data_IF_647501198566
#
_entry.id   IF_647501198566
#
_cell.length_a   1.000
_cell.length_b   1.000
_cell.length_c   1.000
_cell.angle_alpha   90.00
_cell.angle_beta   90.00
_cell.angle_gamma   90.00
#
_symmetry.space_group_name_H-M   'P 1'
#
loop_
_entity.id
_entity.type
_entity.pdbx_description
1 polymer ?
#
# COMPACT_ATOMS: atom_id res chain seq x y z
N UNK A 1 -14.10 31.54 -34.35
CA UNK A 1 -12.99 33.00 -34.68
C UNK A 1 -12.12 32.77 -35.11
N UNK A 2 -11.80 32.06 -36.26
CA UNK A 2 -10.22 31.58 -37.04
C UNK A 2 -9.95 32.75 -37.87
N UNK A 3 -8.88 33.07 -38.21
CA UNK A 3 -8.36 34.31 -39.37
C UNK A 3 -6.76 33.84 -39.70
N UNK A 4 -7.29 32.85 -40.60
CA UNK A 4 -6.37 32.81 -42.40
C UNK A 4 -6.09 33.84 -42.75
N UNK A 5 -4.50 34.05 -42.75
CA UNK A 5 -3.64 34.71 -43.48
C UNK A 5 -3.30 33.91 -44.83
N UNK A 6 -3.76 34.10 -46.10
CA UNK A 6 -3.20 33.95 -47.11
C UNK A 6 -2.21 34.79 -47.85
N UNK A 7 -1.12 34.16 -48.37
CA UNK A 7 0.03 35.06 -49.32
C UNK A 7 0.40 33.58 -50.57
N UNK A 8 0.01 34.62 -51.39
CA UNK A 8 0.10 33.46 -52.74
C UNK A 8 1.52 34.27 -52.86
N UNK A 9 2.57 33.19 -53.27
CA UNK A 9 2.91 32.84 -54.81
C UNK A 9 3.38 34.32 -55.55
N UNK A 10 4.69 33.66 -56.54
CA UNK A 10 5.50 34.27 -57.80
C UNK A 10 6.87 34.98 -57.16
N UNK A 11 7.82 35.17 -57.90
CA UNK A 11 8.27 34.64 -59.06
C UNK A 11 9.86 34.29 -59.18
N UNK A 12 9.51 33.56 -60.50
CA UNK A 12 10.69 32.97 -61.06
C UNK A 12 12.32 33.95 -61.53
N UNK A 13 13.24 33.69 -60.92
CA UNK A 13 14.72 33.81 -62.03
C UNK A 13 14.74 34.00 -63.37
N UNK A 14 15.47 34.54 -64.26
CA UNK A 14 17.09 34.43 -64.17
C UNK A 14 17.95 35.63 -64.68
N UNK A 15 19.38 35.76 -63.99
CA UNK A 15 20.44 35.83 -64.88
C UNK A 15 20.22 37.31 -65.61
N UNK A 16 21.41 38.08 -65.24
CA UNK A 16 22.11 38.47 -67.02
C UNK A 16 23.33 39.13 -65.99
N UNK A 17 24.58 38.59 -66.46
CA UNK A 17 26.02 39.22 -66.49
C UNK A 17 26.17 40.43 -67.14
N UNK A 18 26.90 41.06 -66.39
CA UNK A 18 27.97 41.96 -67.05
C UNK A 18 29.48 42.48 -66.13
N UNK A 19 30.26 42.66 -66.47
CA UNK A 19 31.36 42.86 -65.76
C UNK A 19 32.51 43.64 -65.04
N UNK A 20 33.23 43.13 -64.51
CA UNK A 20 34.21 43.90 -63.39
C UNK A 20 35.08 44.95 -64.38
N UNK A 21 35.37 46.16 -63.70
CA UNK A 21 36.91 45.90 -63.67
C UNK A 21 37.50 46.05 -62.42
N UNK A 22 39.19 45.99 -62.21
CA UNK A 22 39.68 45.25 -61.39
C UNK A 22 40.15 46.48 -60.21
N UNK A 23 40.55 45.90 -59.03
CA UNK A 23 41.73 46.40 -58.18
C UNK A 23 42.18 45.23 -57.15
N UNK A 24 43.31 44.61 -57.17
CA UNK A 24 43.96 43.65 -56.85
C UNK A 24 44.58 43.79 -55.59
N UNK A 25 43.95 43.51 -54.16
CA UNK A 25 44.57 43.83 -52.98
C UNK A 25 44.60 42.16 -52.28
N UNK A 26 45.81 42.10 -51.51
CA UNK A 26 46.34 40.51 -50.85
C UNK A 26 45.54 40.49 -50.31
N UNK A 27 44.81 39.42 -49.76
CA UNK A 27 44.26 39.16 -48.85
C UNK A 27 45.20 38.37 -48.13
N UNK A 28 45.43 38.21 -46.74
CA UNK A 28 46.03 37.10 -45.95
C UNK A 28 45.08 36.54 -45.06
N UNK A 29 45.00 35.16 -45.04
CA UNK A 29 43.51 34.59 -43.95
C UNK A 29 44.19 34.41 -42.84
N UNK A 30 43.02 34.59 -41.90
CA UNK A 30 43.05 35.15 -40.62
C UNK A 30 43.57 33.57 -39.40
N UNK A 31 44.56 33.86 -39.07
CA UNK A 31 44.60 32.84 -37.76
C UNK A 31 43.95 32.20 -37.36
N UNK A 32 43.91 30.43 -37.63
CA UNK A 32 43.05 29.36 -37.23
C UNK A 32 42.89 29.51 -35.72
N UNK A 33 41.55 29.71 -35.30
CA UNK A 33 41.55 29.36 -33.24
C UNK A 33 42.35 28.33 -32.98
N UNK A 34 43.19 27.57 -32.11
CA UNK A 34 43.26 26.70 -31.21
C UNK A 34 42.28 26.05 -30.36
N UNK A 35 41.56 25.16 -31.23
CA UNK A 35 40.59 24.66 -30.29
C UNK A 35 41.32 23.90 -28.72
N UNK A 36 41.48 24.29 -27.84
CA UNK A 36 41.87 24.04 -26.33
C UNK A 36 41.10 23.03 -26.58
N UNK A 37 41.07 21.49 -26.80
CA UNK A 37 40.54 20.20 -26.59
C UNK A 37 40.79 19.59 -24.95
N UNK A 38 40.09 20.32 -24.21
CA UNK A 38 40.11 19.33 -23.15
C UNK A 38 39.70 17.61 -23.54
N UNK A 39 40.53 17.06 -22.28
CA UNK A 39 40.32 15.69 -22.57
C UNK A 39 38.51 15.34 -22.33
N UNK A 40 38.35 14.52 -23.74
CA UNK A 40 37.06 14.17 -24.34
C UNK A 40 36.47 13.16 -22.84
N UNK A 41 35.62 13.68 -22.01
CA UNK A 41 34.88 12.82 -21.02
C UNK A 41 34.09 11.65 -22.03
N UNK A 42 34.22 10.84 -20.66
CA UNK A 42 33.69 9.39 -21.52
C UNK A 42 32.88 9.21 -20.60
N UNK A 43 31.70 8.55 -21.05
CA UNK A 43 30.10 7.76 -20.70
C UNK A 43 30.70 6.72 -19.26
N UNK A 44 30.78 6.71 -17.88
CA UNK A 44 30.88 6.40 -17.74
C UNK A 44 30.27 4.44 -17.41
N UNK A 45 29.40 4.36 -18.42
CA UNK A 45 29.16 2.84 -18.33
C UNK A 45 29.30 2.96 -19.24
N UNK A 46 29.02 2.79 -21.13
CA UNK A 46 29.97 2.11 -21.79
C UNK A 46 31.55 3.13 -22.83
N UNK A 47 31.76 3.98 -21.88
CA UNK A 47 33.36 4.27 -21.96
C UNK A 47 33.44 5.35 -23.51
N UNK A 48 31.86 5.55 -23.94
CA UNK A 48 32.22 6.27 -25.68
C UNK A 48 32.25 8.13 -24.93
N UNK A 49 33.19 8.24 -25.90
CA UNK A 49 33.32 9.67 -26.13
C UNK A 49 31.82 10.28 -26.02
N UNK A 50 31.64 11.68 -24.82
CA UNK A 50 30.75 12.21 -24.56
C UNK A 50 30.90 13.61 -25.41
N UNK A 51 29.82 14.61 -25.79
CA UNK A 51 29.92 16.10 -25.99
C UNK A 51 30.57 17.05 -24.82
N UNK A 52 31.10 17.90 -25.00
CA UNK A 52 31.27 18.96 -23.65
C UNK A 52 29.59 19.17 -23.12
N UNK A 53 29.87 19.52 -21.84
CA UNK A 53 28.75 19.59 -21.53
C UNK A 53 27.42 19.08 -20.71
N UNK A 54 27.86 17.67 -21.60
CA UNK A 54 26.56 16.55 -21.10
C UNK A 54 27.18 15.97 -19.51
N UNK A 55 25.39 15.33 -19.28
CA UNK A 55 25.78 14.49 -17.76
C UNK A 55 27.07 13.02 -18.39
N UNK A 56 27.22 12.52 -16.77
CA UNK A 56 28.58 11.76 -17.04
C UNK A 56 27.83 10.39 -17.73
N UNK A 57 26.64 10.27 -18.08
CA UNK A 57 25.96 9.33 -19.19
C UNK A 57 25.03 9.71 -20.24
N UNK A 58 26.21 9.01 -21.33
CA UNK A 58 25.22 8.75 -22.41
C UNK A 58 23.44 8.75 -22.87
N UNK A 59 23.62 9.19 -23.82
CA UNK A 59 21.47 9.05 -24.33
C UNK A 59 21.16 7.43 -24.35
N UNK A 60 22.14 6.63 -24.85
CA UNK A 60 22.12 5.23 -25.31
C UNK A 60 21.16 4.58 -24.61
N UNK A 61 19.84 3.84 -24.92
CA UNK A 61 18.96 3.08 -24.19
C UNK A 61 19.60 2.26 -23.17
N UNK A 62 20.98 1.02 -23.24
CA UNK A 62 21.17 0.64 -22.18
C UNK A 62 22.32 1.67 -21.30
N UNK A 63 22.49 2.48 -21.35
CA UNK A 63 23.39 3.41 -20.76
C UNK A 63 22.41 4.26 -19.50
N UNK A 64 20.89 4.27 -20.25
CA UNK A 64 20.00 5.35 -19.72
C UNK A 64 19.48 3.82 -18.34
N UNK A 65 18.95 3.38 -19.32
CA UNK A 65 18.71 1.91 -18.16
C UNK A 65 19.36 1.42 -17.22
N UNK A 66 20.70 1.32 -17.62
CA UNK A 66 21.61 1.04 -16.47
C UNK A 66 21.80 2.09 -14.88
N UNK A 67 21.91 3.70 -15.59
CA UNK A 67 21.74 4.45 -14.86
C UNK A 67 20.52 4.91 -13.77
N UNK A 68 19.19 4.61 -14.82
CA UNK A 68 18.25 4.35 -13.74
C UNK A 68 17.70 2.74 -13.16
N UNK A 69 18.53 1.99 -13.04
CA UNK A 69 18.59 0.55 -12.27
C UNK A 69 19.28 1.37 -10.96
N UNK A 70 20.77 1.96 -11.37
CA UNK A 70 21.54 2.22 -10.34
C UNK A 70 21.00 3.04 -9.28
N UNK A 71 20.22 4.24 -9.90
CA UNK A 71 19.67 5.15 -9.05
C UNK A 71 18.55 4.05 -8.07
N UNK A 72 17.84 3.82 -8.92
CA UNK A 72 16.86 2.79 -8.41
C UNK A 72 17.15 2.26 -7.20
N UNK A 73 17.99 1.22 -7.25
CA UNK A 73 18.85 0.66 -6.03
C UNK A 73 19.37 1.89 -5.13
N UNK A 74 19.77 2.37 -5.71
CA UNK A 74 20.14 3.55 -4.07
C UNK A 74 19.18 3.91 -3.12
N UNK A 75 17.88 4.02 -4.04
CA UNK A 75 16.75 4.39 -3.18
C UNK A 75 16.27 3.65 -2.35
N UNK A 76 16.31 2.32 -3.36
CA UNK A 76 16.08 0.96 -2.46
C UNK A 76 17.03 0.72 -0.99
N UNK A 77 18.25 0.57 -1.31
CA UNK A 77 19.63 0.93 0.04
C UNK A 77 19.04 1.51 0.98
N UNK A 78 18.53 3.13 0.60
CA UNK A 78 18.61 3.96 1.54
C UNK A 78 17.17 3.95 2.69
N UNK A 79 15.84 3.18 1.66
CA UNK A 79 14.83 2.95 1.87
C UNK A 79 14.79 1.95 3.00
N UNK A 80 15.34 0.74 2.66
CA UNK A 80 15.82 -0.76 3.10
C UNK A 80 16.59 -0.14 5.02
N UNK A 81 17.88 0.78 4.71
CA UNK A 81 18.57 1.42 5.86
C UNK A 81 17.81 1.94 7.25
N UNK A 82 16.67 2.68 6.38
CA UNK A 82 15.84 3.27 6.89
C UNK A 82 14.77 2.55 7.87
N UNK A 83 14.29 1.61 6.81
CA UNK A 83 12.81 0.62 7.86
C UNK A 83 13.50 -0.47 8.88
N UNK A 84 14.80 -0.51 8.56
CA UNK A 84 15.57 -1.20 9.58
C UNK A 84 16.25 -0.09 10.75
N UNK A 85 16.24 0.91 11.26
CA UNK A 85 16.74 1.42 11.61
C UNK A 85 15.15 2.13 13.19
N UNK A 86 13.90 1.93 11.86
CA UNK A 86 12.67 2.40 12.06
C UNK A 86 12.75 1.52 13.33
N UNK A 87 12.64 -0.19 12.80
CA UNK A 87 12.44 -1.29 13.49
C UNK A 87 13.20 -1.45 14.54
N UNK A 88 14.17 -1.35 14.32
CA UNK A 88 15.18 -1.75 15.82
C UNK A 88 14.90 -0.22 16.51
N UNK A 89 14.57 0.75 16.42
CA UNK A 89 13.90 1.80 17.62
C UNK A 89 12.58 1.14 17.79
N UNK A 90 11.94 1.28 17.21
CA UNK A 90 10.76 0.20 17.15
C UNK A 90 10.52 -0.80 18.20
N UNK A 91 11.70 -1.86 17.90
CA UNK A 91 11.59 -2.82 19.04
C UNK A 91 12.23 -2.61 20.59
N UNK A 92 13.36 -1.66 20.41
CA UNK A 92 13.71 -1.03 21.74
C UNK A 92 12.87 -0.65 22.55
N UNK A 93 12.10 0.60 22.11
CA UNK A 93 11.05 0.85 22.64
C UNK A 93 9.91 0.66 22.97
N UNK A 94 9.55 -0.15 22.36
CA UNK A 94 8.37 -1.23 22.68
C UNK A 94 8.31 -2.44 23.58
N UNK A 95 9.66 -2.65 24.00
CA UNK A 95 10.15 -3.98 24.60
C UNK A 95 9.57 -3.80 26.34
N UNK A 96 9.72 -2.78 26.73
CA UNK A 96 8.94 -2.27 28.00
C UNK A 96 7.17 -2.44 28.37
N UNK A 97 6.55 -1.75 27.35
CA UNK A 97 5.07 -2.23 27.14
C UNK A 97 4.14 -3.34 26.71
N UNK A 98 5.10 -4.57 25.93
CA UNK A 98 4.99 -5.62 25.34
C UNK A 98 5.45 -6.64 26.61
N UNK A 99 6.29 -6.28 27.56
CA UNK A 99 6.32 -7.06 28.75
C UNK A 99 5.13 -6.73 29.57
N UNK A 100 4.84 -5.71 29.59
CA UNK A 100 3.86 -5.44 30.43
C UNK A 100 2.45 -5.84 30.49
N UNK A 101 2.24 -5.75 28.79
CA UNK A 101 1.00 -6.73 28.56
C UNK A 101 1.05 -7.92 28.60
N UNK A 102 2.12 -8.61 28.24
CA UNK A 102 2.28 -9.83 28.42
C UNK A 102 2.06 -10.45 29.96
N UNK A 103 2.42 -9.94 30.65
CA UNK A 103 2.17 -10.04 32.38
C UNK A 103 0.86 -10.16 32.39
N UNK A 104 -0.01 -9.24 32.02
CA UNK A 104 -1.24 -8.50 32.42
C UNK A 104 -2.19 -9.65 32.00
N UNK A 105 -1.76 -10.45 30.61
CA UNK A 105 -2.54 -12.02 30.15
C UNK A 105 -1.93 -13.15 30.49
N UNK A 106 -0.81 -13.07 31.93
CA UNK A 106 -0.46 -14.16 32.76
C UNK A 106 0.67 -15.19 32.05
N UNK A 107 1.10 -14.26 31.11
CA UNK A 107 2.87 -14.60 30.65
C UNK A 107 3.86 -14.36 31.51
N UNK A 108 4.75 -14.95 32.46
CA UNK A 108 5.75 -15.11 32.70
C UNK A 108 6.75 -13.85 31.86
N UNK A 109 6.99 -13.97 30.73
CA UNK A 109 8.00 -13.49 29.69
C UNK A 109 7.43 -13.41 28.49
N UNK A 110 8.11 -12.48 27.78
CA UNK A 110 8.16 -12.24 25.95
C UNK A 110 8.37 -13.38 25.40
N UNK A 111 9.09 -14.30 25.77
CA UNK A 111 9.21 -15.67 25.54
C UNK A 111 8.32 -16.90 25.31
N UNK A 112 7.28 -16.59 26.50
CA UNK A 112 6.18 -17.72 26.58
C UNK A 112 4.91 -17.33 25.99
N UNK A 113 4.37 -15.93 24.95
CA UNK A 113 3.79 -15.48 24.22
C UNK A 113 4.09 -14.83 22.79
N UNK A 114 3.08 -15.44 22.15
CA UNK A 114 3.28 -14.32 20.55
C UNK A 114 3.82 -13.06 21.15
N UNK A 115 4.27 -12.50 19.66
CA UNK A 115 4.65 -11.10 20.01
C UNK A 115 5.09 -10.44 18.45
N UNK A 116 4.46 -9.37 18.27
CA UNK A 116 4.76 -8.56 16.84
C UNK A 116 4.33 -7.39 17.35
N UNK A 117 5.38 -6.22 16.18
CA UNK A 117 4.95 -4.50 15.79
C UNK A 117 3.93 -4.74 14.68
N UNK A 118 3.15 -3.45 15.09
CA UNK A 118 2.46 -3.15 13.94
C UNK A 118 2.39 -1.79 13.92
N UNK A 119 2.36 -1.12 12.17
CA UNK A 119 1.96 0.36 12.27
C UNK A 119 0.75 0.93 12.87
N UNK A 120 0.76 1.95 13.46
CA UNK A 120 -0.55 2.49 13.87
C UNK A 120 -1.13 3.20 13.20
N UNK A 121 -2.33 3.21 13.14
CA UNK A 121 -3.29 4.87 12.37
C UNK A 121 -4.09 5.28 13.40
N UNK A 122 -3.50 6.34 13.57
CA UNK A 122 -4.75 7.10 14.42
C UNK A 122 -5.49 7.74 13.70
N UNK A 123 -6.90 7.05 12.67
CA UNK A 123 -7.61 7.96 12.42
C UNK A 123 -8.96 7.63 13.45
N UNK A 124 -9.72 8.83 13.29
CA UNK A 124 -10.76 9.11 14.51
C UNK A 124 -12.31 7.74 13.91
N UNK A 125 -12.88 7.26 14.71
CA UNK A 125 -14.05 6.67 14.78
C UNK A 125 -15.15 8.02 14.56
N UNK A 126 -16.18 7.71 13.36
CA UNK A 126 -17.46 8.15 13.29
C UNK A 126 -18.21 7.37 12.72
N UNK A 127 -19.55 7.93 12.83
CA UNK A 127 -20.59 7.44 12.48
C UNK A 127 -20.61 7.50 10.92
N UNK A 128 -20.66 6.14 10.53
CA UNK A 128 -20.69 6.34 8.80
C UNK A 128 -21.44 7.23 7.77
N UNK A 129 -20.29 7.92 7.18
CA UNK A 129 -21.54 8.82 6.64
C UNK A 129 -22.49 8.74 5.62
N UNK A 130 -23.43 9.23 5.58
CA UNK A 130 -24.86 8.60 4.78
C UNK A 130 -24.19 8.55 3.23
N UNK A 131 -23.74 9.56 2.77
CA UNK A 131 -23.41 9.67 1.58
C UNK A 131 -22.42 8.15 1.06
N UNK A 132 -21.43 7.74 1.91
CA UNK A 132 -20.99 7.17 1.54
C UNK A 132 -21.63 5.39 2.22
N UNK A 133 -22.13 5.71 3.16
CA UNK A 133 -23.45 4.53 3.40
C UNK A 133 -24.37 4.65 1.93
N UNK A 134 -25.29 5.24 1.58
CA UNK A 134 -25.47 4.87 0.55
C UNK A 134 -24.77 4.73 -1.06
N UNK A 135 -23.75 4.99 -1.53
CA UNK A 135 -22.61 4.88 -2.62
C UNK A 135 -22.60 3.05 -2.33
N UNK A 136 -22.36 2.95 -1.06
CA UNK A 136 -21.95 1.63 -0.37
C UNK A 136 -23.47 0.77 -1.18
N UNK A 137 -24.66 1.09 -0.55
CA UNK A 137 -25.78 0.58 -0.35
C UNK A 137 -26.47 -0.15 -1.83
N UNK A 138 -26.20 1.46 -3.17
CA UNK A 138 -26.42 1.25 -4.32
C UNK A 138 -26.08 0.09 -4.74
N UNK A 139 -23.97 -0.16 -4.78
CA UNK A 139 -23.34 -0.63 -5.41
C UNK A 139 -23.41 -2.09 -4.65
N UNK A 140 -23.87 -2.50 -3.82
CA UNK A 140 -24.33 -4.15 -3.36
C UNK A 140 -25.47 -3.92 -3.51
N UNK A 141 -26.64 -2.99 -4.07
CA UNK A 141 -27.75 -3.86 -4.98
C UNK A 141 -27.57 -3.81 -6.36
N UNK A 142 -26.47 -3.26 -6.81
CA UNK A 142 -25.74 -3.94 -8.33
C UNK A 142 -25.52 -5.09 -8.52
N UNK A 143 -24.54 -5.23 -7.55
CA UNK A 143 -23.92 -6.60 -7.99
C UNK A 143 -24.48 -7.89 -7.15
N UNK A 144 -25.72 -7.76 -6.34
CA UNK A 144 -26.58 -8.56 -5.75
C UNK A 144 -27.26 -8.78 -7.06
N UNK A 145 -28.50 -7.52 -7.66
CA UNK A 145 -29.23 -8.04 -8.80
C UNK A 145 -28.19 -8.37 -10.19
N UNK A 146 -27.51 -7.94 -10.34
CA UNK A 146 -26.74 -8.61 -11.06
C UNK A 146 -26.23 -10.17 -10.89
N UNK A 147 -26.08 -10.69 -9.68
CA UNK A 147 -25.43 -12.41 -9.44
C UNK A 147 -26.71 -13.06 -9.52
N UNK A 148 -28.10 -12.48 -8.99
CA UNK A 148 -29.23 -13.09 -9.69
C UNK A 148 -30.04 -13.32 -10.88
N UNK A 149 -29.60 -12.41 -11.74
CA UNK A 149 -30.43 -12.41 -12.95
C UNK A 149 -30.27 -13.36 -13.93
N UNK A 150 -29.03 -14.53 -13.85
CA UNK A 150 -28.77 -15.49 -14.01
C UNK A 150 -29.03 -17.02 -13.76
N UNK A 151 -29.35 -16.41 -12.38
CA UNK A 151 -29.72 -18.30 -11.96
C UNK A 151 -30.97 -17.62 -10.65
N UNK A 152 -31.95 -17.32 -10.85
CA UNK A 152 -32.99 -17.15 -9.97
C UNK A 152 -33.12 -18.14 -8.41
N UNK A 153 -32.26 -19.68 -8.48
CA UNK A 153 -32.13 -20.50 -7.26
C UNK A 153 -33.39 -20.97 -7.21
N UNK A 154 -34.46 -20.95 -8.02
CA UNK A 154 -35.79 -22.04 -8.31
C UNK A 154 -36.07 -22.78 -9.22
N UNK A 155 -35.44 -22.13 -10.33
CA UNK A 155 -35.57 -22.69 -11.39
C UNK A 155 -34.31 -23.32 -12.49
N UNK A 156 -33.10 -22.11 -11.78
CA UNK A 156 -31.82 -22.78 -11.87
C UNK A 156 -30.79 -22.10 -10.72
N UNK A 157 -29.91 -23.21 -10.48
CA UNK A 157 -29.24 -23.35 -9.35
C UNK A 157 -27.72 -22.54 -9.93
N UNK A 158 -27.02 -21.38 -9.11
CA UNK A 158 -25.65 -21.00 -9.29
C UNK A 158 -24.83 -22.14 -9.43
N UNK A 159 -24.40 -21.98 -10.50
CA UNK A 159 -23.09 -22.92 -10.97
C UNK A 159 -22.24 -22.95 -10.10
N UNK A 160 -21.37 -24.01 -10.39
CA UNK A 160 -19.80 -23.99 -9.23
C UNK A 160 -19.33 -23.10 -10.32
N UNK A 161 -18.57 -21.82 -9.72
CA UNK A 161 -17.51 -21.24 -9.89
C UNK A 161 -15.73 -21.79 -9.82
N UNK A 162 -15.87 -23.06 -11.10
CA UNK A 162 -14.55 -23.57 -11.27
C UNK A 162 -13.90 -22.57 -12.15
N UNK A 163 -14.35 -21.94 -13.49
CA UNK A 163 -13.70 -21.02 -13.90
C UNK A 163 -13.31 -19.63 -12.88
N UNK A 164 -13.87 -19.71 -12.11
CA UNK A 164 -12.69 -18.53 -11.02
C UNK A 164 -11.27 -19.01 -10.80
N UNK A 165 -10.62 -18.24 -10.63
CA UNK A 165 -9.42 -18.57 -10.47
C UNK A 165 -8.99 -18.81 -8.78
N UNK A 166 -10.38 -17.53 -8.50
CA UNK A 166 -9.82 -17.32 -6.75
C UNK A 166 -11.14 -18.39 -6.52
N UNK A 167 -11.36 -19.60 -6.79
CA UNK A 167 -12.71 -20.07 -5.95
C UNK A 167 -12.00 -21.03 -4.69
N UNK A 168 -10.30 -21.64 -5.25
CA UNK A 168 -9.98 -22.70 -4.15
C UNK A 168 -9.10 -21.88 -3.13
N UNK A 169 -8.55 -21.20 -3.57
CA UNK A 169 -8.10 -19.96 -2.68
C UNK A 169 -9.02 -19.18 -1.74
N UNK A 170 -10.52 -18.81 -1.98
CA UNK A 170 -11.49 -18.71 -1.33
C UNK A 170 -12.38 -20.06 -0.40
N UNK A 171 -11.79 -21.58 -0.55
CA UNK A 171 -12.37 -21.81 0.00
C UNK A 171 -11.06 -22.26 1.06
N UNK A 172 -10.04 -22.48 0.58
CA UNK A 172 -8.88 -22.46 1.30
C UNK A 172 -8.45 -21.87 2.83
N UNK A 173 -9.21 -20.42 2.40
CA UNK A 173 -9.20 -19.40 3.30
C UNK A 173 -10.59 -18.98 3.86
N UNK A 174 -11.86 -19.95 4.28
CA UNK A 174 -12.67 -20.41 4.88
C UNK A 174 -12.50 -21.27 6.08
N UNK A 175 -11.12 -21.58 6.62
CA UNK A 175 -10.90 -22.10 7.46
C UNK A 175 -10.40 -21.29 8.64
N UNK A 176 -11.04 -21.52 9.64
CA UNK A 176 -11.41 -20.23 11.18
C UNK A 176 -9.87 -19.77 11.07
N UNK A 177 -9.30 -18.95 10.83
CA UNK A 177 -8.06 -18.29 10.72
C UNK A 177 -8.25 -17.98 12.48
N UNK A 178 -6.67 -18.22 13.26
CA UNK A 178 -6.61 -18.20 14.88
C UNK A 178 -6.97 -16.83 15.07
N UNK A 179 -7.97 -16.80 16.21
CA UNK A 179 -8.61 -15.40 16.87
C UNK A 179 -7.32 -14.26 16.92
N UNK A 180 -6.26 -15.09 17.71
CA UNK A 180 -5.31 -14.44 17.62
C UNK A 180 -4.57 -13.39 16.88
N UNK A 181 -4.79 -13.53 16.14
CA UNK A 181 -4.08 -13.22 14.55
C UNK A 181 -4.73 -11.44 14.08
N UNK A 182 -6.15 -11.55 15.25
CA UNK A 182 -6.79 -10.30 14.46
C UNK A 182 -5.93 -9.37 15.77
N UNK A 183 -4.93 -9.42 16.87
CA UNK A 183 -4.62 -8.41 17.85
C UNK A 183 -3.84 -7.78 16.68
N UNK A 184 -2.98 -8.17 15.89
CA UNK A 184 -2.32 -7.36 15.12
C UNK A 184 -2.96 -6.27 13.82
N UNK A 185 -4.36 -6.67 13.58
CA UNK A 185 -5.28 -5.87 12.90
C UNK A 185 -5.83 -4.96 13.85
N UNK A 186 -5.82 -5.29 15.66
CA UNK A 186 -6.75 -4.29 16.17
C UNK A 186 -5.85 -3.06 16.81
N UNK A 187 -4.26 -3.60 16.66
CA UNK A 187 -3.07 -2.77 16.91
C UNK A 187 -2.75 -1.63 16.01
N UNK A 188 -3.26 -2.13 14.66
CA UNK A 188 -2.81 -1.54 13.18
C UNK A 188 -4.06 -0.52 13.41
N UNK A 189 -5.24 -0.78 13.68
CA UNK A 189 -6.41 -0.45 13.22
C UNK A 189 -6.64 -0.35 12.05
N UNK A 190 -6.25 -1.54 11.01
CA UNK A 190 -6.41 -1.30 9.74
C UNK A 190 -5.73 -0.59 8.89
N UNK A 191 -4.85 -0.81 8.60
CA UNK A 191 -3.86 0.35 7.87
C UNK A 191 -4.49 -0.11 6.25
N UNK A 192 -4.34 -1.28 6.09
CA UNK A 192 -4.66 -2.30 5.03
C UNK A 192 -6.40 -1.89 4.07
N UNK A 193 -7.45 -1.86 5.40
CA UNK A 193 -8.62 -1.70 5.14
C UNK A 193 -8.87 -0.73 4.74
N UNK A 194 -7.98 0.55 4.82
CA UNK A 194 -8.40 2.35 4.16
C UNK A 194 -8.64 1.98 3.01
N UNK A 195 -7.87 0.97 1.99
CA UNK A 195 -8.10 0.93 0.47
C UNK A 195 -9.27 -0.03 -0.04
N UNK A 196 -10.18 -0.52 1.35
CA UNK A 196 -11.30 -0.35 1.06
C UNK A 196 -12.60 0.33 1.06
N UNK A 197 -12.23 1.45 1.55
CA UNK A 197 -13.17 2.60 1.53
C UNK A 197 -13.58 3.03 0.22
N UNK A 198 -12.58 3.33 -0.54
CA UNK A 198 -13.27 3.79 -2.16
C UNK A 198 -13.53 3.14 -3.02
N UNK A 199 -13.32 1.82 -2.32
CA UNK A 199 -13.54 0.32 -3.40
C UNK A 199 -14.63 -0.46 -2.98
N UNK A 200 -15.73 -0.29 -2.41
CA UNK A 200 -16.74 -1.05 -1.82
C UNK A 200 -16.44 -2.51 -0.99
N UNK A 201 -15.38 -2.15 -0.02
CA UNK A 201 -15.26 -3.05 0.41
C UNK A 201 -14.49 -4.49 -0.28
N UNK A 202 -14.18 -4.01 -1.51
CA UNK A 202 -14.14 -4.91 -2.43
C UNK A 202 -14.39 -5.86 -3.12
N UNK A 203 -16.17 -5.87 -2.76
CA UNK A 203 -17.15 -6.50 -3.01
C UNK A 203 -17.55 -6.71 -4.97
N UNK A 204 -17.90 -7.88 -4.88
CA UNK A 204 -17.81 -8.09 -6.45
C UNK A 204 -19.06 -9.04 -7.16
N UNK A 205 -19.79 -9.24 -8.38
CA UNK A 205 -20.80 -9.81 -8.43
C UNK A 205 -20.67 -11.50 -8.06
N UNK A 206 -18.81 -11.59 -8.33
CA UNK A 206 -19.30 -13.12 -8.14
C UNK A 206 -18.33 -13.11 -6.05
N UNK A 207 -18.19 -12.30 -5.80
CA UNK A 207 -18.40 -12.73 -4.08
C UNK A 207 -19.66 -12.63 -3.75
N UNK A 208 -21.02 -12.46 -4.86
CA UNK A 208 -21.96 -12.56 -4.24
C UNK A 208 -22.63 -14.04 -4.78
N UNK A 209 -22.31 -14.16 -6.07
CA UNK A 209 -22.16 -15.58 -7.02
C UNK A 209 -22.02 -16.75 -5.66
N UNK A 210 -20.77 -16.65 -5.52
CA UNK A 210 -20.06 -17.27 -4.17
C UNK A 210 -20.72 -17.42 -3.45
N UNK A 211 -21.70 -16.97 -2.78
CA UNK A 211 -22.47 -16.76 -1.16
C UNK A 211 -23.99 -17.72 -2.10
N UNK A 212 -24.42 -17.59 -3.02
CA UNK A 212 -25.55 -18.16 -3.25
C UNK A 212 -25.27 -20.01 -3.90
N UNK A 213 -24.07 -19.97 -4.14
CA UNK A 213 -23.29 -21.04 -4.54
C UNK A 213 -23.02 -22.00 -3.08
N UNK A 214 -23.08 -21.40 -2.31
CA UNK A 214 -22.98 -21.69 -0.75
C UNK A 214 -23.65 -22.45 0.02
N UNK A 215 -25.08 -21.41 -0.48
CA UNK A 215 -26.11 -21.79 0.29
C UNK A 215 -27.37 -20.95 -1.32
N UNK A 216 -27.64 -22.01 -1.29
CA UNK A 216 -28.61 -22.04 -2.61
C UNK A 216 -29.79 -21.46 -2.44
N UNK A 217 -30.59 -21.34 -1.21
CA UNK A 217 -31.74 -21.21 -0.68
C UNK A 217 -31.49 -19.71 -0.13
N UNK A 218 -30.47 -19.40 -0.67
CA UNK A 218 -30.39 -17.55 0.03
C UNK A 218 -31.37 -16.58 -0.81
N UNK A 219 -32.02 -16.22 -0.33
CA UNK A 219 -32.54 -14.91 -1.17
C UNK A 219 -31.47 -13.37 -0.95
N UNK A 220 -32.25 -12.65 -2.11
CA UNK A 220 -31.52 -11.33 -2.27
C UNK A 220 -31.63 -10.36 -0.83
N UNK A 221 -32.90 -10.41 -0.05
CA UNK A 221 -33.29 -9.69 0.80
C UNK A 221 -32.36 -9.49 1.82
N UNK A 222 -32.23 -11.48 2.25
CA UNK A 222 -31.54 -12.11 3.25
C UNK A 222 -30.00 -12.06 3.18
N UNK A 223 -29.83 -12.06 1.71
CA UNK A 223 -27.81 -11.28 1.46
C UNK A 223 -28.03 -9.78 1.91
N UNK A 224 -28.79 -8.75 1.25
CA UNK A 224 -28.36 -7.60 1.74
C UNK A 224 -28.46 -7.23 2.82
N UNK A 225 -29.89 -7.95 3.95
CA UNK A 225 -29.52 -7.94 5.41
C UNK A 225 -28.71 -8.07 5.73
N UNK A 226 -27.82 -9.81 5.56
CA UNK A 226 -26.80 -9.80 6.20
C UNK A 226 -25.29 -9.28 6.41
N UNK A 227 -25.19 -8.19 4.66
CA UNK A 227 -24.18 -7.39 4.27
C UNK A 227 -24.68 -5.74 5.14
N UNK A 228 -26.17 -5.49 5.36
CA UNK A 228 -26.20 -4.11 6.10
C UNK A 228 -26.49 -3.90 7.42
N UNK A 229 -26.23 -5.25 7.96
CA UNK A 229 -26.44 -5.56 9.95
C UNK A 229 -25.03 -5.88 10.44
N UNK A 230 -24.20 -5.53 9.12
CA UNK A 230 -22.77 -5.73 9.54
C UNK A 230 -21.88 -4.58 9.90
N UNK A 231 -22.68 -3.11 9.34
CA UNK A 231 -22.31 -2.32 9.82
C UNK A 231 -22.05 -1.46 11.13
N UNK A 232 -20.88 -1.40 11.54
CA UNK A 232 -20.50 -1.06 12.77
C UNK A 232 -21.17 0.32 13.18
N UNK A 233 -21.44 0.49 14.75
CA UNK A 233 -22.39 1.71 14.76
C UNK A 233 -21.37 3.33 14.64
N UNK A 234 -20.01 3.09 14.63
CA UNK A 234 -18.93 3.57 14.36
C UNK A 234 -17.85 3.05 13.52
N UNK A 235 -17.21 3.75 11.92
CA UNK A 235 -16.42 3.44 11.30
C UNK A 235 -14.94 3.89 11.76
N UNK A 236 -14.53 3.52 10.82
CA UNK A 236 -12.89 4.43 10.68
C UNK A 236 -12.89 4.95 9.69
N UNK A 237 -12.39 6.68 10.01
CA UNK A 237 -12.90 7.53 8.33
C UNK A 237 -12.22 7.71 7.11
N UNK A 238 -13.02 7.46 6.59
CA UNK A 238 -12.00 7.13 5.07
C UNK A 238 -11.57 6.31 4.36
N UNK A 239 -11.83 4.97 5.25
CA UNK A 239 -11.95 3.44 5.04
C UNK A 239 -13.27 2.47 4.69
N UNK A 240 -13.24 1.66 4.86
CA UNK A 240 -13.73 0.28 4.42
C UNK A 240 -15.15 0.45 4.98
N UNK A 241 -16.74 0.14 4.77
CA UNK A 241 -18.15 0.62 5.32
C UNK A 241 -17.93 -0.34 6.77
N UNK A 242 -16.77 -1.53 6.50
CA UNK A 242 -16.94 -2.54 7.92
C UNK A 242 -16.00 -2.72 8.72
N UNK A 243 -15.27 -1.46 8.69
CA UNK A 243 -13.69 -1.29 9.11
C UNK A 243 -14.42 -0.41 10.86
N UNK A 244 -14.53 -1.32 11.80
CA UNK A 244 -15.19 -0.92 12.98
C UNK A 244 -13.78 -0.74 13.95
N UNK A 245 -13.95 -0.39 15.18
CA UNK A 245 -13.42 0.31 16.38
C UNK A 245 -12.04 -1.15 16.74
N UNK A 246 -12.73 -2.80 16.17
CA UNK A 246 -11.54 -3.64 16.74
C UNK A 246 -11.56 -4.30 15.21
N UNK A 247 -11.60 -3.02 14.08
CA UNK A 247 -11.26 -4.21 12.78
C UNK A 247 -12.57 -4.10 12.06
N UNK A 248 -12.28 -5.35 11.09
CA UNK A 248 -13.70 -5.50 10.34
C UNK A 248 -14.92 -6.46 11.13
N UNK A 249 -15.80 -5.57 11.12
CA UNK A 249 -17.38 -6.34 11.66
C UNK A 249 -17.79 -7.17 10.79
N UNK A 250 -17.30 -7.36 9.31
CA UNK A 250 -17.95 -8.78 8.68
C UNK A 250 -17.00 -9.37 8.46
N UNK A 251 -18.00 -10.48 8.53
CA UNK A 251 -17.65 -12.27 8.97
C UNK A 251 -17.06 -13.00 7.58
N UNK A 252 -15.88 -13.59 8.44
CA UNK A 252 -14.78 -13.91 6.91
C UNK A 252 -15.46 -14.52 5.60
N UNK A 253 -16.40 -15.02 5.76
CA UNK A 253 -17.19 -15.40 4.69
C UNK A 253 -17.76 -15.01 3.70
N UNK A 254 -17.96 -13.68 4.29
CA UNK A 254 -18.66 -12.72 3.43
C UNK A 254 -17.47 -11.59 3.14
N UNK A 255 -16.41 -11.59 3.79
CA UNK A 255 -15.16 -10.62 2.85
C UNK A 255 -15.42 -11.10 1.69
N UNK A 256 -14.88 -10.04 0.49
CA UNK A 256 -14.06 -10.40 -0.48
C UNK A 256 -12.77 -11.33 -0.77
N UNK A 257 -12.69 -12.21 -1.88
CA UNK A 257 -11.02 -13.03 -1.44
C UNK A 257 -10.27 -12.11 -0.83
N UNK A 258 -9.90 -10.92 -1.40
CA UNK A 258 -8.29 -9.88 -1.13
C UNK A 258 -8.67 -9.78 0.08
N UNK A 259 -9.31 -9.52 0.97
CA UNK A 259 -9.53 -9.64 2.27
C UNK A 259 -9.26 -10.63 3.22
N UNK A 260 -9.50 -11.71 2.55
CA UNK A 260 -9.27 -13.26 2.85
C UNK A 260 -7.88 -13.82 2.81
N UNK A 261 -7.36 -13.28 1.85
CA UNK A 261 -6.02 -13.95 1.17
C UNK A 261 -4.71 -12.67 1.92
N UNK A 262 -5.34 -11.30 1.51
CA UNK A 262 -4.12 -10.39 1.83
C UNK A 262 -3.64 -10.74 3.35
N UNK A 263 -2.54 -10.72 3.51
CA UNK A 263 -1.03 -11.18 4.61
C UNK A 263 -0.54 -10.02 4.93
N UNK A 264 -0.81 -8.91 5.64
CA UNK A 264 0.13 -7.91 5.78
C UNK A 264 1.80 -8.40 6.43
N UNK A 265 2.10 -7.43 6.51
CA UNK A 265 3.80 -7.54 7.01
C UNK A 265 3.76 -8.17 8.57
N UNK A 266 2.65 -7.07 9.17
CA UNK A 266 3.25 -7.57 10.93
C UNK A 266 1.86 -8.62 11.38
N UNK A 267 0.90 -8.69 10.54
CA UNK A 267 0.12 -10.10 10.59
C UNK A 267 0.86 -11.58 10.06
N UNK A 268 1.75 -11.21 9.08
CA UNK A 268 2.58 -12.84 8.75
C UNK A 268 3.89 -13.34 9.59
N UNK A 269 4.48 -11.84 10.65
CA UNK A 269 5.22 -12.01 11.82
C UNK A 269 4.37 -12.24 12.83
N UNK A 270 3.60 -11.86 12.94
CA UNK A 270 2.37 -12.54 14.18
C UNK A 270 2.06 -14.20 14.03
N UNK A 271 1.72 -14.36 13.18
CA UNK A 271 1.92 -15.90 12.41
C UNK A 271 2.40 -16.84 12.91
N UNK A 272 3.81 -16.78 12.27
CA UNK A 272 5.18 -17.15 12.18
C UNK A 272 5.52 -17.13 14.17
N UNK A 273 5.05 -15.87 14.67
CA UNK A 273 4.95 -16.20 16.05
C UNK A 273 4.23 -17.07 16.38
N UNK A 274 3.44 -16.62 16.26
CA UNK A 274 2.20 -18.30 16.68
C UNK A 274 2.05 -19.77 16.71
N UNK A 275 3.01 -19.80 15.05
CA UNK A 275 3.68 -21.20 15.33
C UNK A 275 4.50 -21.59 16.06
N UNK A 276 5.70 -20.64 16.31
CA UNK A 276 6.59 -20.62 17.30
C UNK A 276 5.94 -21.03 19.09
N UNK A 277 4.99 -20.79 19.29
CA UNK A 277 3.91 -20.88 20.48
C UNK A 277 3.08 -20.87 20.47
N UNK A 278 2.37 -22.33 20.11
CA UNK A 278 0.62 -22.49 20.05
C UNK A 278 0.39 -22.52 21.54
N UNK A 279 -1.27 -21.46 21.15
CA UNK A 279 -2.09 -21.81 22.73
C UNK A 279 -1.61 -20.53 23.72
N UNK A 280 -0.75 -19.93 23.35
CA UNK A 280 0.02 -18.78 24.37
C UNK A 280 -0.78 -17.51 24.21
N UNK A 281 -1.78 -17.33 23.05
CA UNK A 281 -2.52 -15.56 23.07
C UNK A 281 -0.93 -15.44 22.04
N UNK A 282 -1.60 -13.87 21.71
CA UNK A 282 -0.88 -12.95 21.41
C UNK A 282 -0.75 -11.35 22.41
N UNK A 283 0.51 -10.70 22.13
CA UNK A 283 0.79 -9.38 22.43
C UNK A 283 1.49 -8.36 21.51
N UNK A 284 0.39 -7.72 20.84
CA UNK A 284 1.46 -6.55 19.74
C UNK A 284 0.45 -5.21 20.32
N UNK A 285 2.04 -4.47 19.57
CA UNK A 285 2.18 -3.60 19.74
C UNK A 285 2.10 -2.30 18.75
N UNK A 286 1.17 -1.62 18.22
CA UNK A 286 0.75 -0.57 17.25
C UNK A 286 1.67 0.81 17.77
N UNK A 287 2.51 1.03 16.73
CA UNK A 287 3.31 2.41 16.32
C UNK A 287 2.98 3.18 15.29
N UNK A 288 2.77 4.39 15.50
CA UNK A 288 3.09 5.56 14.52
C UNK A 288 4.12 5.86 13.46
N UNK A 289 3.98 5.78 12.11
CA UNK A 289 5.41 5.98 11.41
C UNK A 289 6.10 7.01 12.15
N UNK A 290 6.18 7.65 12.38
CA UNK A 290 6.26 9.24 13.17
C UNK A 290 7.12 8.75 14.63
N UNK A 291 6.54 7.97 15.04
CA UNK A 291 7.01 8.08 16.84
C UNK A 291 8.84 8.25 16.90
N UNK A 292 9.35 7.41 15.84
CA UNK A 292 10.94 7.67 15.81
C UNK A 292 11.61 9.53 15.71
N UNK A 293 10.31 10.24 14.96
CA UNK A 293 10.83 11.56 15.18
C UNK A 293 10.89 12.76 16.80
N UNK A 294 9.96 12.07 17.19
CA UNK A 294 9.90 12.35 18.96
C UNK A 294 10.12 11.11 20.07
N UNK A 295 10.91 11.64 20.91
CA UNK A 295 11.85 10.69 21.80
C UNK A 295 11.65 10.62 23.23
N UNK A 296 9.94 11.77 23.11
CA UNK A 296 9.51 12.10 24.28
C UNK A 296 8.47 10.65 25.30
N UNK A 297 8.65 10.66 26.36
CA UNK A 297 7.35 9.69 26.93
C UNK A 297 5.77 10.07 26.81
N UNK A 298 5.49 9.27 26.36
CA UNK A 298 3.97 9.46 26.24
C UNK A 298 2.86 9.83 24.92
N UNK A 299 4.19 10.09 23.75
CA UNK A 299 3.57 10.24 23.01
C UNK A 299 2.56 9.12 22.09
N UNK A 300 1.27 9.97 21.72
CA UNK A 300 0.28 9.09 21.23
C UNK A 300 0.00 8.27 20.01
N UNK A 301 1.56 7.73 20.16
CA UNK A 301 1.82 6.39 19.02
C UNK A 301 1.55 4.92 19.08
N UNK A 302 0.90 5.05 20.57
CA UNK A 302 1.00 3.52 21.03
C UNK A 302 -0.22 3.19 21.16
N UNK A 303 -0.53 1.53 20.48
CA UNK A 303 -1.77 0.95 20.96
C UNK A 303 -1.28 -0.59 21.56
N UNK A 304 -1.12 -0.63 22.45
CA UNK A 304 -1.02 -1.84 22.53
C UNK A 304 -2.45 -2.95 22.78
N UNK A 305 -2.66 -4.12 22.01
CA UNK A 305 -3.37 -5.35 21.87
C UNK A 305 -2.98 -6.25 22.53
N UNK A 306 -3.68 -6.98 23.43
CA UNK A 306 -3.10 -8.46 23.89
C UNK A 306 -4.68 -9.36 23.68
N UNK A 307 -4.61 -10.65 23.05
CA UNK A 307 -5.34 -11.74 22.82
C UNK A 307 -5.18 -13.06 23.87
N UNK A 308 -5.94 -13.78 24.92
CA UNK A 308 -5.92 -14.75 25.36
C UNK A 308 -5.79 -15.81 24.39
N UNK A 309 -5.21 -17.04 25.45
CA UNK A 309 -5.54 -18.28 24.72
C UNK A 309 -6.83 -18.87 24.14
N UNK A 310 -8.11 -17.45 25.31
CA UNK A 310 -9.42 -18.40 25.43
C UNK A 310 -9.91 -17.06 24.38
N UNK A 311 -9.45 -16.31 23.38
CA UNK A 311 -9.50 -15.11 22.14
C UNK A 311 -10.21 -14.09 22.97
N UNK A 312 -9.98 -13.93 24.35
CA UNK A 312 -10.41 -12.39 25.38
C UNK A 312 -9.50 -11.71 24.42
N UNK A 313 -10.07 -10.32 23.88
CA UNK A 313 -9.46 -8.90 23.84
C UNK A 313 -9.20 -8.27 24.73
N UNK A 314 -8.09 -7.29 25.00
CA UNK A 314 -7.60 -6.50 25.59
C UNK A 314 -6.73 -5.17 24.76
N UNK A 315 -7.26 -4.27 25.27
CA UNK A 315 -6.77 -2.92 24.79
C UNK A 315 -6.33 -2.17 25.54
N UNK A 316 -5.02 -1.96 25.85
CA UNK A 316 -3.84 -1.55 26.93
C UNK A 316 -4.11 -0.03 26.69
N UNK A 317 -4.99 1.11 27.50
CA UNK A 317 -5.28 2.05 26.83
C UNK A 317 -4.66 3.00 28.18
N UNK A 318 -3.60 2.28 29.28
CA UNK A 318 -2.86 2.51 30.55
C UNK A 318 -1.64 2.66 29.89
N UNK A 319 -1.01 1.85 28.97
CA UNK A 319 0.44 1.53 28.31
C UNK A 319 0.75 2.75 27.93
N UNK A 320 1.85 3.38 28.12
CA UNK A 320 2.34 4.30 27.26
C UNK A 320 3.87 4.10 26.80
N UNK A 321 4.38 4.97 25.55
CA UNK A 321 5.31 4.43 25.01
C UNK A 321 6.28 5.35 25.59
N UNK A 322 7.40 4.51 26.14
CA UNK A 322 8.63 5.18 26.67
C UNK A 322 9.17 6.15 26.33
N UNK A 323 9.81 7.28 27.12
CA UNK A 323 11.00 8.14 26.39
C UNK A 323 12.42 6.97 25.43
N UNK A 324 12.66 7.90 24.45
CA UNK A 324 13.81 7.07 23.59
C UNK A 324 15.23 7.45 24.69
N UNK A 325 15.86 6.42 25.35
CA UNK A 325 16.98 6.93 26.61
C UNK A 325 17.91 7.44 25.96
N UNK A 326 19.00 8.50 26.37
CA UNK A 326 20.25 8.48 26.46
C UNK A 326 21.21 7.76 25.50
N UNK A 327 21.80 7.74 24.06
CA UNK A 327 22.79 6.86 24.00
C UNK A 327 21.89 5.60 22.73
N UNK A 328 21.16 6.04 21.97
CA UNK A 328 20.63 5.48 21.07
C UNK A 328 21.06 6.23 19.79
N UNK A 329 21.48 6.00 18.41
CA UNK A 329 22.24 6.87 17.57
C UNK A 329 21.04 7.88 16.98
N UNK A 330 21.75 9.35 17.12
CA UNK A 330 20.93 10.16 16.69
C UNK A 330 21.70 10.16 15.02
N UNK A 331 20.73 10.25 14.41
CA UNK A 331 20.99 9.86 12.72
C UNK A 331 22.71 10.44 12.30
#
# INVERSE_FOLDING_TARGET
MLVAINLTDRASEPFAEKPFPGTAQMYQPPPRPMSHSGPATRCRICHQPLPQGTSDVCDRPPCQTRLKAEAAAEIARRKKKKDAAWLEMSTRRTRPVLRQAAREVGAQSLAHVAHALAPYIDLPLRPLPEDRRAAFVDHLTEIIDAAFATADGISALPELPEDDPDYTTRLAHETPEPFVLNAACIACQGDCCTLGGGRHAFLTEETITYQRWRDPEVTKETLTERYLSAFPEVSVIGSCVYHGPQGCTLDRPLRANICNSFQCRSRRELADAVARRPGTGAVVAGLSRNHADDPSAGAPYLRVVSVSPTDEVTVHDHLRLPALRKGMPED
#
